data_IF_900502846281
#
_entry.id   IF_900502846281
#
_cell.length_a   1.000
_cell.length_b   1.000
_cell.length_c   1.000
_cell.angle_alpha   90.00
_cell.angle_beta   90.00
_cell.angle_gamma   90.00
#
_symmetry.space_group_name_H-M   'P 1'
#
loop_
_entity.id
_entity.type
_entity.pdbx_description
1 polymer ?
#
# COMPACT_ATOMS: atom_id res chain seq x y z
N UNK A 1 7.77 10.22 -15.70
CA UNK A 1 9.13 9.46 -15.10
C UNK A 1 9.47 8.48 -16.22
N UNK A 2 10.55 8.47 -16.49
CA UNK A 2 11.36 7.87 -17.56
C UNK A 2 11.48 6.41 -17.03
N UNK A 3 11.09 5.43 -17.24
CA UNK A 3 11.37 3.86 -16.85
C UNK A 3 12.40 3.60 -17.15
N UNK A 4 13.56 4.31 -17.39
CA UNK A 4 14.50 3.44 -17.00
C UNK A 4 15.98 3.60 -16.34
N UNK A 5 14.82 3.69 -14.71
CA UNK A 5 15.68 3.05 -13.60
C UNK A 5 16.90 4.22 -13.05
N UNK A 6 16.77 5.14 -13.55
CA UNK A 6 17.54 6.24 -13.26
C UNK A 6 16.71 7.44 -11.99
N UNK A 7 17.31 8.03 -11.46
CA UNK A 7 16.91 9.18 -10.40
C UNK A 7 15.88 8.64 -9.50
N UNK A 8 16.59 7.27 -8.57
CA UNK A 8 15.92 6.19 -8.06
C UNK A 8 15.78 7.34 -6.54
N UNK A 9 14.68 7.25 -5.51
CA UNK A 9 14.61 8.29 -5.02
C UNK A 9 13.73 7.16 -3.61
N UNK A 10 13.99 7.06 -2.26
CA UNK A 10 13.63 6.40 -1.07
C UNK A 10 12.21 7.19 -0.94
N UNK A 11 10.98 7.17 -0.76
CA UNK A 11 10.02 7.56 -0.18
C UNK A 11 9.30 7.39 0.61
N UNK A 12 9.59 5.92 1.77
CA UNK A 12 9.16 5.58 2.43
C UNK A 12 10.33 4.78 3.48
N UNK A 13 11.18 6.13 4.09
CA UNK A 13 12.61 5.68 5.01
C UNK A 13 12.42 4.96 6.33
N UNK A 14 11.53 5.02 7.11
CA UNK A 14 10.92 4.44 8.47
C UNK A 14 9.57 3.81 8.55
N UNK A 15 9.55 3.71 9.22
CA UNK A 15 8.27 2.63 9.50
C UNK A 15 7.84 1.82 8.95
N UNK A 16 8.07 1.08 8.44
CA UNK A 16 7.80 -0.01 7.63
C UNK A 16 8.66 -1.24 8.77
N UNK A 17 7.35 -2.18 8.68
CA UNK A 17 8.06 -3.95 9.34
C UNK A 17 7.92 -4.30 8.40
N UNK A 18 6.85 -5.34 7.60
CA UNK A 18 7.36 -5.99 6.66
C UNK A 18 6.47 -5.60 5.63
N UNK A 19 6.78 -4.78 4.63
CA UNK A 19 5.99 -4.58 3.62
C UNK A 19 6.10 -5.63 2.52
N UNK A 20 4.92 -5.74 1.93
CA UNK A 20 4.75 -7.29 0.87
C UNK A 20 3.97 -6.44 -0.29
N UNK A 21 3.29 -6.30 -0.41
CA UNK A 21 2.44 -5.29 -1.96
C UNK A 21 2.37 -3.97 -1.87
N UNK A 22 2.46 -3.71 -3.23
CA UNK A 22 2.82 -2.49 -3.50
C UNK A 22 1.02 -1.99 -4.78
N UNK A 23 0.56 -0.86 -4.70
CA UNK A 23 -0.24 -0.48 -6.15
C UNK A 23 -0.46 0.82 -6.05
N UNK A 24 -0.54 1.04 -7.33
CA UNK A 24 -0.72 2.85 -7.70
C UNK A 24 -2.32 3.06 -8.03
N UNK A 25 -3.35 3.86 -7.00
CA UNK A 25 -4.26 4.80 -7.98
C UNK A 25 -3.78 6.04 -8.62
N UNK A 26 -3.72 6.05 -9.94
CA UNK A 26 -3.10 7.05 -10.92
C UNK A 26 -4.50 8.09 -11.09
N UNK A 27 -5.40 7.92 -10.73
CA UNK A 27 -6.44 8.82 -10.25
C UNK A 27 -6.92 9.58 -8.91
N UNK A 28 -6.20 9.69 -7.82
CA UNK A 28 -6.40 9.94 -6.89
C UNK A 28 -4.57 10.12 -6.71
N UNK A 29 -3.60 9.89 -7.76
CA UNK A 29 -2.19 9.64 -7.17
C UNK A 29 -1.29 9.42 -5.89
N UNK A 30 -2.13 8.18 -5.94
CA UNK A 30 -1.75 7.86 -4.04
C UNK A 30 -1.16 6.55 -4.62
N UNK A 31 -0.05 5.59 -3.89
CA UNK A 31 0.65 4.77 -3.58
C UNK A 31 0.14 4.17 -2.70
N UNK A 32 -0.51 3.00 -2.17
CA UNK A 32 -0.70 1.88 -1.55
C UNK A 32 0.05 0.70 -1.49
N UNK A 33 0.36 0.55 0.13
CA UNK A 33 1.26 -0.37 0.52
C UNK A 33 0.40 -1.81 1.49
N UNK A 34 0.72 -2.62 1.62
CA UNK A 34 0.50 -3.56 3.02
C UNK A 34 1.58 -4.17 3.66
N UNK A 35 1.92 -3.63 4.93
CA UNK A 35 2.68 -4.68 5.85
C UNK A 35 1.96 -5.19 7.20
N UNK A 36 2.83 -6.72 6.88
CA UNK A 36 2.52 -8.14 7.68
C UNK A 36 2.96 -7.80 8.75
N UNK A 37 3.67 -7.50 9.49
CA UNK A 37 4.35 -6.91 10.44
C UNK A 37 3.63 -5.85 11.29
N UNK A 38 3.12 -4.86 11.16
CA UNK A 38 2.36 -3.37 11.46
C UNK A 38 0.79 -4.04 11.34
N UNK A 39 0.39 -5.10 10.60
CA UNK A 39 -0.83 -5.07 10.51
C UNK A 39 -1.59 -4.42 9.97
N UNK A 40 -1.16 -3.60 9.12
CA UNK A 40 -1.67 -2.31 8.28
C UNK A 40 -1.56 -2.34 6.53
N UNK A 41 -2.81 -1.62 6.30
CA UNK A 41 -2.69 -0.84 5.00
C UNK A 41 -2.51 0.57 4.79
N UNK A 42 -1.19 1.29 4.46
CA UNK A 42 -1.21 2.65 4.22
C UNK A 42 -1.25 3.04 3.03
N UNK A 43 -1.26 4.41 3.17
CA UNK A 43 -0.88 5.14 1.51
C UNK A 43 -0.43 6.48 1.80
N UNK A 44 0.34 6.81 0.49
CA UNK A 44 0.86 8.28 0.73
C UNK A 44 0.54 8.39 -0.69
N UNK A 45 0.95 9.97 -0.91
CA UNK A 45 1.30 10.43 -2.51
C UNK A 45 2.15 9.71 -3.03
N UNK A 46 2.72 9.84 -4.33
CA UNK A 46 3.90 9.39 -4.97
C UNK A 46 5.54 9.94 -4.37
N UNK A 47 5.13 10.85 -3.41
CA UNK A 47 6.72 11.18 -3.28
C UNK A 47 6.56 10.90 -1.59
N UNK A 48 6.18 10.33 -1.41
CA UNK A 48 5.85 9.61 0.27
C UNK A 48 4.98 10.46 1.21
N UNK A 49 5.12 11.61 0.59
CA UNK A 49 3.98 12.73 1.82
C UNK A 49 2.73 12.36 2.13
N UNK A 50 2.30 12.59 3.35
CA UNK A 50 1.16 12.77 3.61
C UNK A 50 0.55 10.81 4.12
N UNK A 51 1.63 10.57 4.55
CA UNK A 51 1.37 8.66 4.99
C UNK A 51 -0.30 9.00 5.81
N UNK A 52 -1.04 8.01 5.32
CA UNK A 52 -1.77 7.60 6.42
C UNK A 52 -2.37 5.93 6.53
N UNK A 53 -2.99 5.53 7.48
CA UNK A 53 -3.10 4.25 7.41
C UNK A 53 -4.63 4.27 6.81
N UNK A 54 -5.30 2.86 6.19
CA UNK A 54 -6.14 2.69 5.69
C UNK A 54 -7.15 2.29 6.78
N UNK A 55 -8.11 3.04 7.03
CA UNK A 55 -9.38 3.08 8.60
C UNK A 55 -10.86 2.27 8.42
N UNK A 56 -11.22 1.63 9.32
CA UNK A 56 -12.16 0.98 9.27
C UNK A 56 -13.11 -0.36 8.92
N UNK A 57 -11.98 -1.40 8.31
CA UNK A 57 -12.11 -3.03 8.57
C UNK A 57 -10.99 -3.56 9.12
N UNK A 58 -11.32 -4.60 9.98
CA UNK A 58 -10.34 -5.25 10.96
C UNK A 58 -9.11 -5.52 9.33
N UNK A 59 -7.91 -5.38 9.71
CA UNK A 59 -6.85 -6.03 8.64
C UNK A 59 -6.23 -6.79 9.66
N UNK A 60 -5.58 -8.03 9.90
CA UNK A 60 -4.73 -8.88 10.50
C UNK A 60 -3.78 -9.05 10.00
N UNK A 61 -3.29 -9.59 8.59
CA UNK A 61 -2.06 -9.87 7.67
C UNK A 61 -2.36 -9.61 6.70
N UNK A 62 -2.77 -8.38 6.26
CA UNK A 62 -2.66 -8.37 5.06
C UNK A 62 -1.33 -8.67 3.54
N UNK A 63 -1.97 -9.35 2.91
CA UNK A 63 -0.60 -9.49 2.02
C UNK A 63 -0.99 -9.11 0.33
N UNK A 64 -1.71 -9.19 -0.40
CA UNK A 64 -2.23 -8.64 -1.80
C UNK A 64 -2.91 -7.52 -1.78
N UNK A 65 -3.01 -6.59 -2.50
CA UNK A 65 -3.28 -5.34 -3.03
C UNK A 65 -3.87 -4.79 -4.70
N UNK A 66 -4.76 -4.76 -4.64
CA UNK A 66 -5.27 -4.13 -5.86
C UNK A 66 -6.05 -2.81 -6.10
N UNK A 67 -5.97 -2.20 -7.66
CA UNK A 67 -7.16 -1.10 -7.51
C UNK A 67 -7.69 -1.45 -8.49
N UNK A 68 -9.16 -1.38 -8.45
CA UNK A 68 -10.22 -1.74 -9.79
C UNK A 68 -11.45 -0.83 -9.82
N UNK A 69 -11.22 0.31 -10.50
CA UNK A 69 -12.07 1.47 -10.36
C UNK A 69 -11.80 1.95 -9.70
N UNK A 70 -13.16 2.64 -8.55
CA UNK A 70 -13.09 3.01 -7.24
C UNK A 70 -12.65 2.73 -6.04
N UNK A 71 -12.10 1.28 -6.42
CA UNK A 71 -12.39 0.49 -5.42
C UNK A 71 -11.27 -0.32 -4.88
N UNK A 72 -10.21 0.11 -3.92
CA UNK A 72 -9.15 -0.78 -3.43
C UNK A 72 -9.59 -2.17 -2.73
N UNK A 73 -9.00 -3.18 -3.67
CA UNK A 73 -8.97 -4.62 -2.77
C UNK A 73 -7.64 -5.35 -2.38
N UNK A 74 -8.05 -6.18 -1.48
CA UNK A 74 -7.02 -6.52 -0.65
C UNK A 74 -7.42 -8.09 0.02
N UNK A 75 -6.05 -8.70 -0.12
CA UNK A 75 -6.22 -10.04 0.69
C UNK A 75 -5.33 -9.95 2.60
N UNK A 76 -6.37 -10.92 3.62
CA UNK A 76 -6.04 -11.35 4.51
C UNK A 76 -5.56 -12.94 4.55
N UNK A 77 -4.47 -12.86 4.73
CA UNK A 77 -4.18 -14.34 5.00
C UNK A 77 -3.80 -15.22 6.67
N UNK A 78 -4.59 -14.47 7.56
CA UNK A 78 -5.24 -14.73 8.72
C UNK A 78 -6.75 -14.71 8.50
N UNK A 79 -7.29 -13.84 7.82
CA UNK A 79 -8.82 -13.89 7.82
C UNK A 79 -9.07 -14.91 6.29
N UNK A 80 -8.82 -15.26 5.54
CA UNK A 80 -8.77 -16.15 4.66
C UNK A 80 -9.88 -15.64 4.08
N UNK A 81 -9.28 -14.51 3.65
CA UNK A 81 -10.53 -13.69 2.57
C UNK A 81 -10.13 -12.07 2.08
N UNK A 82 -11.18 -11.84 1.04
CA UNK A 82 -10.73 -10.25 0.39
C UNK A 82 -11.94 -9.84 0.18
N UNK A 83 -11.21 -8.49 0.64
CA UNK A 83 -12.24 -7.46 0.92
C UNK A 83 -12.15 -6.24 0.08
#
# INVERSE_FOLDING_TARGET
MLSDGTNRNIIVPNELGTPYHLTCDYSTKRLYWTDGTLSRIQYSDYNGRNIQSLRGRSISHPFGIAIYGSRLYFTDATLESVF
#
